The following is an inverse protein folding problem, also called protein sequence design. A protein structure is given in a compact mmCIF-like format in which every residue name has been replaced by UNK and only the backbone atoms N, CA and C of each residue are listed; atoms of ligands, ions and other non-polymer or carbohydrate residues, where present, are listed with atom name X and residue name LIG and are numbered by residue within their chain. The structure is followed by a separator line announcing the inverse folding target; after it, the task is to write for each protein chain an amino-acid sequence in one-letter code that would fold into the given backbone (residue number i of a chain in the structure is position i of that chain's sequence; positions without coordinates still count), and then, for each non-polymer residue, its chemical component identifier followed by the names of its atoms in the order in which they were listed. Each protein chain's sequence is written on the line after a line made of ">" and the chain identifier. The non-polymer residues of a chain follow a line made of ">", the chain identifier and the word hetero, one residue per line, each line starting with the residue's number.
data_IF_369483438620
#
_entry.id   IF_369483438620
#
_cell.length_a   1.000
_cell.length_b   1.000
_cell.length_c   1.000
_cell.angle_alpha   90.00
_cell.angle_beta   90.00
_cell.angle_gamma   90.00
#
_symmetry.space_group_name_H-M   'P 1'
#
loop_
_entity.id
_entity.type
_entity.pdbx_description
1 polymer ?
#
# COMPACT_ATOMS: atom_id res chain seq x y z
N UNK A 1 22.90 -18.29 -1.08
CA UNK A 1 21.30 -18.86 -0.81
C UNK A 1 20.32 -17.64 -1.08
N UNK A 2 19.77 -18.08 -1.45
CA UNK A 2 18.85 -16.74 -1.49
C UNK A 2 18.36 -15.41 -1.31
N UNK A 3 18.42 -15.96 0.30
CA UNK A 3 18.40 -15.07 1.50
C UNK A 3 19.99 -13.84 1.23
N UNK A 4 21.10 -14.72 1.13
CA UNK A 4 22.03 -14.27 0.90
C UNK A 4 22.06 -12.63 0.23
N UNK A 5 21.70 -13.37 -1.20
CA UNK A 5 21.52 -12.86 -2.20
C UNK A 5 20.62 -11.06 -2.12
N UNK A 6 19.33 -11.62 -1.62
CA UNK A 6 18.62 -10.52 -1.02
C UNK A 6 19.00 -9.44 0.40
N UNK A 7 20.00 -10.31 1.01
CA UNK A 7 20.90 -9.32 1.58
C UNK A 7 22.31 -8.47 1.52
N UNK A 8 22.85 -8.98 0.36
CA UNK A 8 23.65 -7.82 -0.53
C UNK A 8 23.58 -6.78 -0.44
N UNK A 9 22.12 -6.27 -0.88
CA UNK A 9 22.26 -5.22 -1.92
C UNK A 9 21.01 -4.47 -0.56
N UNK A 10 21.72 -4.11 0.90
CA UNK A 10 20.99 -2.71 1.42
C UNK A 10 20.74 -1.54 1.01
N UNK A 11 19.33 -1.56 -0.18
CA UNK A 11 18.96 -0.17 -0.13
C UNK A 11 17.49 0.15 0.22
N UNK A 12 16.63 -1.11 -0.16
CA UNK A 12 15.13 -1.00 -0.39
C UNK A 12 14.38 -2.19 -1.10
N UNK A 13 14.37 -3.05 0.32
CA UNK A 13 13.39 -4.34 -0.26
C UNK A 13 11.54 -4.44 0.05
N UNK A 14 11.45 -4.71 -1.03
CA UNK A 14 9.78 -4.65 -0.92
C UNK A 14 8.90 -6.07 -1.43
N UNK A 15 7.71 -6.37 -0.93
CA UNK A 15 7.31 -7.22 -1.38
C UNK A 15 5.44 -7.28 -1.25
N UNK A 16 4.47 -7.74 -2.20
CA UNK A 16 3.53 -7.25 -2.06
C UNK A 16 2.55 -8.87 -2.24
N UNK A 17 1.14 -8.71 -0.96
CA UNK A 17 0.72 -9.68 -1.00
C UNK A 17 -0.75 -9.23 -1.41
N UNK A 18 -2.01 -10.59 -1.99
CA UNK A 18 -3.07 -10.19 -2.03
C UNK A 18 -3.73 -11.21 -0.62
N UNK A 19 -4.31 -10.69 0.47
CA UNK A 19 -4.28 -10.77 1.56
C UNK A 19 -5.38 -11.71 1.56
N UNK A 20 -6.20 -11.42 0.76
CA UNK A 20 -7.58 -11.81 1.39
C UNK A 20 -8.06 -12.25 2.32
N UNK A 21 -8.55 -10.65 3.16
CA UNK A 21 -8.36 -10.85 4.23
C UNK A 21 -7.18 -10.75 5.26
N UNK A 22 -6.46 -9.66 6.04
CA UNK A 22 -5.34 -9.12 6.41
C UNK A 22 -5.89 -9.79 7.88
N UNK A 23 -6.76 -9.72 8.93
CA UNK A 23 -6.62 -10.02 10.16
C UNK A 23 -6.82 -11.74 9.89
N UNK A 24 -7.25 -12.60 8.93
CA UNK A 24 -7.12 -14.07 8.97
C UNK A 24 -5.74 -14.05 8.64
N UNK A 25 -4.77 -13.51 8.06
CA UNK A 25 -3.39 -14.08 7.50
C UNK A 25 -2.67 -13.69 7.98
N UNK A 26 -2.78 -12.76 9.28
CA UNK A 26 -1.72 -11.37 9.53
C UNK A 26 -0.50 -12.90 10.19
N UNK A 27 -0.37 -13.86 11.15
CA UNK A 27 0.42 -15.02 11.06
C UNK A 27 1.49 -14.70 10.56
N UNK A 28 0.96 -15.47 9.27
CA UNK A 28 1.65 -15.59 7.68
C UNK A 28 2.85 -14.56 7.27
N UNK A 29 2.38 -13.17 8.04
CA UNK A 29 3.18 -12.28 7.79
C UNK A 29 4.47 -12.24 8.60
N UNK A 30 4.32 -12.90 9.83
CA UNK A 30 5.34 -13.53 10.89
C UNK A 30 6.75 -13.88 10.38
N UNK A 31 6.77 -14.82 9.07
CA UNK A 31 7.36 -15.51 8.36
C UNK A 31 8.70 -14.55 8.31
N UNK A 32 10.31 -15.49 8.71
CA UNK A 32 11.42 -14.38 8.53
C UNK A 32 11.90 -13.76 7.10
N UNK A 33 11.16 -14.47 6.04
CA UNK A 33 11.29 -13.68 4.86
C UNK A 33 10.96 -12.54 4.71
N UNK A 34 9.99 -12.47 5.09
CA UNK A 34 8.57 -11.39 5.27
C UNK A 34 9.07 -10.67 5.86
N UNK A 35 9.95 -10.83 7.46
CA UNK A 35 10.48 -9.60 8.79
C UNK A 35 11.53 -9.50 7.91
N UNK A 36 12.18 -10.03 6.66
CA UNK A 36 13.65 -8.98 6.52
C UNK A 36 12.72 -7.87 5.47
N UNK A 37 11.75 -7.68 5.31
CA UNK A 37 11.73 -6.50 4.72
C UNK A 37 11.44 -5.18 5.17
N UNK A 38 11.87 -4.37 3.90
CA UNK A 38 11.57 -2.78 4.62
C UNK A 38 10.23 -3.01 4.60
N UNK A 39 9.53 -2.61 3.38
CA UNK A 39 7.86 -2.81 2.98
C UNK A 39 6.96 -3.46 2.67
N UNK A 40 5.72 -3.64 3.19
CA UNK A 40 4.74 -4.56 2.77
C UNK A 40 3.57 -3.99 2.05
N UNK A 41 3.39 -4.53 0.58
CA UNK A 41 2.15 -3.40 -0.10
C UNK A 41 1.31 -4.73 -0.02
N UNK A 42 -0.13 -4.25 0.78
CA UNK A 42 -1.12 -5.46 1.05
C UNK A 42 -2.51 -4.93 -0.10
N UNK A 43 -2.69 -5.48 -0.45
CA UNK A 43 -4.19 -5.93 -1.17
C UNK A 43 -5.35 -6.53 -0.91
N UNK A 44 -6.59 -6.48 -0.82
CA UNK A 44 -7.51 -6.99 -0.43
C UNK A 44 -7.43 -7.16 1.18
N UNK A 45 -7.11 -5.94 2.48
CA UNK A 45 -6.86 -5.85 3.44
C UNK A 45 -8.11 -6.69 4.33
N UNK A 46 -9.56 -6.31 3.56
CA UNK A 46 -10.61 -6.17 4.20
C UNK A 46 -10.96 -5.59 5.41
N UNK A 47 -10.28 -4.99 5.92
CA UNK A 47 -10.26 -4.33 6.49
C UNK A 47 -10.42 -2.73 6.94
N UNK A 48 -11.88 -1.54 7.49
CA UNK A 48 -11.73 -0.47 7.35
C UNK A 48 -11.11 0.14 7.61
N UNK A 49 -10.90 1.79 7.36
CA UNK A 49 -10.32 3.08 7.66
C UNK A 49 -9.85 3.20 9.15
N UNK A 50 -10.96 2.97 10.03
CA UNK A 50 -10.79 2.89 11.39
C UNK A 50 -10.42 1.64 12.24
N UNK A 51 -10.39 0.25 11.39
CA UNK A 51 -9.65 -1.21 12.04
C UNK A 51 -8.04 -0.81 11.66
N UNK A 52 -7.36 -1.06 12.86
CA UNK A 52 -5.97 -1.13 12.60
C UNK A 52 -5.84 -2.94 12.89
N UNK A 53 -4.08 -3.55 12.16
CA UNK A 53 -4.42 -5.04 12.20
C UNK A 53 -3.03 -4.60 12.85
N UNK A 54 -2.64 -5.16 13.70
CA UNK A 54 -1.27 -5.40 14.36
C UNK A 54 -0.52 -6.60 13.52
N UNK A 55 0.36 -5.89 12.39
CA UNK A 55 1.47 -6.78 12.54
C UNK A 55 3.19 -6.89 12.70
N UNK A 56 3.94 -7.52 13.39
CA UNK A 56 4.93 -7.66 14.43
C UNK A 56 5.80 -7.24 13.56
N UNK A 57 6.87 -6.01 14.02
CA UNK A 57 7.66 -5.33 13.33
C UNK A 57 7.22 -4.46 12.10
N UNK A 58 5.55 -4.25 11.92
CA UNK A 58 5.38 -3.22 10.95
C UNK A 58 4.75 -2.29 11.38
N UNK A 59 4.98 -1.34 11.04
CA UNK A 59 4.04 0.28 11.37
C UNK A 59 3.26 0.25 10.07
N UNK A 60 1.79 0.55 10.39
CA UNK A 60 0.82 1.18 8.85
C UNK A 60 1.43 2.69 8.52
N UNK A 61 1.22 2.83 7.40
CA UNK A 61 2.03 3.97 6.87
C UNK A 61 0.89 4.65 6.52
N UNK A 62 0.22 3.74 5.17
CA UNK A 62 -1.08 4.52 4.38
C UNK A 62 -1.88 2.84 4.22
N UNK A 63 -3.04 3.31 4.58
CA UNK A 63 -4.52 2.31 4.06
C UNK A 63 -5.49 2.99 3.13
N UNK A 64 -6.27 2.41 2.86
CA UNK A 64 -7.52 3.04 2.00
C UNK A 64 -8.31 1.50 1.51
N UNK A 65 -9.55 1.90 2.59
CA UNK A 65 -10.87 0.65 2.19
C UNK A 65 -11.92 1.56 1.59
N UNK A 66 -12.52 1.08 0.17
CA UNK A 66 -13.75 2.06 0.09
C UNK A 66 -14.96 1.17 1.06
N UNK A 67 -16.03 2.06 1.14
CA UNK A 67 -17.20 1.19 2.03
C UNK A 67 -18.32 0.84 1.62
N UNK A 68 -18.76 -0.12 2.19
CA UNK A 68 -19.15 -1.03 1.42
C UNK A 68 -19.35 -2.39 0.50
N UNK A 69 -18.06 -2.39 0.46
CA UNK A 69 -17.46 -3.41 -0.36
C UNK A 69 -16.38 -4.49 0.99
N UNK A 70 -16.96 -5.97 0.64
CA UNK A 70 -16.31 -6.83 1.74
C UNK A 70 -14.88 -7.07 1.12
N UNK A 71 -14.64 -7.60 -0.10
CA UNK A 71 -13.48 -8.00 -0.72
C UNK A 71 -12.62 -6.65 -1.43
N UNK A 72 -12.14 -5.76 -0.64
CA UNK A 72 -11.66 -4.65 -0.46
C UNK A 72 -10.04 -4.19 0.26
N UNK A 73 -9.49 -3.22 0.08
CA UNK A 73 -8.78 -2.38 0.86
C UNK A 73 -6.98 -2.75 0.26
N UNK A 74 -6.81 -1.88 0.45
CA UNK A 74 -4.99 -1.19 0.63
C UNK A 74 -4.59 -1.30 1.41
N UNK A 75 -3.21 -1.44 1.61
CA UNK A 75 -2.25 -0.83 2.84
C UNK A 75 -0.97 -0.71 2.31
N UNK A 76 -0.30 -0.20 3.18
CA UNK A 76 1.64 -0.16 3.22
C UNK A 76 1.70 0.02 4.82
N UNK A 77 2.65 -1.05 4.82
CA UNK A 77 2.96 -1.09 5.92
C UNK A 77 4.74 -1.12 6.37
N UNK A 78 5.25 -0.46 6.98
CA UNK A 78 6.89 -0.28 7.11
C UNK A 78 7.37 -0.97 8.09
N UNK A 79 8.91 -1.70 7.85
CA UNK A 79 9.28 -2.10 8.84
C UNK A 79 9.86 -1.06 10.36
N UNK A 80 9.33 -0.97 11.52
CA UNK A 80 9.38 -0.34 12.34
C UNK A 80 10.68 0.32 13.39
N UNK A 81 11.51 -0.81 12.32
CA UNK A 81 13.00 -0.02 13.08
C UNK A 81 14.05 -0.02 11.93
N UNK A 82 13.48 0.50 10.37
CA UNK A 82 14.00 1.11 9.56
C UNK A 82 14.34 2.38 9.75
N UNK A 83 15.64 2.59 9.67
CA UNK A 83 15.88 3.90 10.02
C UNK A 83 16.55 4.37 8.72
N UNK A 84 16.89 3.84 8.05
CA UNK A 84 17.45 4.23 6.57
C UNK A 84 16.29 5.13 5.97
N UNK A 85 15.23 4.86 5.09
CA UNK A 85 14.28 4.88 4.39
C UNK A 85 12.87 5.58 5.55
N UNK A 86 13.37 7.04 5.02
CA UNK A 86 11.88 7.99 5.61
C UNK A 86 10.77 7.78 4.79
N UNK A 87 9.63 6.97 5.51
CA UNK A 87 8.34 7.19 4.68
C UNK A 87 7.50 8.26 5.28
N UNK A 88 7.00 8.93 4.83
CA UNK A 88 6.00 9.99 5.46
C UNK A 88 4.48 9.15 5.23
N UNK A 89 3.77 9.50 6.01
CA UNK A 89 2.54 9.43 5.86
C UNK A 89 2.13 9.86 5.58
N UNK A 90 0.71 9.61 4.61
CA UNK A 90 -0.45 10.43 4.51
C UNK A 90 -0.29 11.26 2.96
N UNK A 91 0.38 11.05 1.84
CA UNK A 91 -0.15 11.38 1.14
C UNK A 91 -1.90 11.45 0.80
N UNK A 92 -2.38 10.89 1.43
CA UNK A 92 -3.76 10.15 1.43
C UNK A 92 -4.64 11.18 2.02
N UNK A 93 -4.10 12.56 2.41
CA UNK A 93 -4.97 13.71 2.81
C UNK A 93 -5.97 14.41 1.67
N UNK A 94 -5.35 14.49 -0.09
CA UNK A 94 -5.44 14.36 -1.05
C UNK A 94 -6.84 13.33 -1.87
N UNK A 95 -6.41 12.17 -1.62
CA UNK A 95 -7.01 11.46 -1.94
C UNK A 95 -8.62 11.00 -1.12
N UNK A 96 -8.28 11.42 -0.11
CA UNK A 96 -9.55 11.37 0.69
C UNK A 96 -10.85 12.70 0.58
N UNK A 97 -10.57 13.73 0.38
CA UNK A 97 -11.21 14.90 0.14
C UNK A 97 -11.82 14.67 -1.23
N UNK A 98 -11.40 13.64 -2.12
CA UNK A 98 -11.95 13.39 -3.65
C UNK A 98 -13.16 12.67 -3.06
N UNK A 99 -13.08 12.15 -1.98
CA UNK A 99 -14.34 10.84 -1.85
C UNK A 99 -15.67 11.87 -1.18
N UNK A 100 -15.71 13.33 -1.13
CA UNK A 100 -16.47 13.92 -0.74
C UNK A 100 -16.67 15.18 -1.63
N UNK A 101 -16.02 15.40 -3.28
CA UNK A 101 -16.21 16.02 -4.02
C UNK A 101 -17.14 14.73 -5.10
N UNK A 102 -16.63 13.59 -5.36
CA UNK A 102 -17.19 13.09 -6.13
C UNK A 102 -18.69 11.94 -5.63
N UNK A 103 -19.57 13.11 -5.60
CA UNK A 103 -20.97 12.36 -5.16
C UNK A 103 -21.48 11.25 -6.62
N UNK A 104 -20.76 10.21 -6.92
CA UNK A 104 -21.16 9.26 -8.08
C UNK A 104 -20.78 8.70 -8.67
N UNK A 105 -19.13 8.14 -7.94
CA UNK A 105 -18.54 7.22 -8.83
C UNK A 105 -18.49 6.04 -8.22
N UNK A 106 -18.87 4.40 -8.97
CA UNK A 106 -18.74 3.48 -8.85
C UNK A 106 -17.34 2.63 -8.42
N UNK A 107 -17.30 1.69 -7.49
CA UNK A 107 -16.56 0.53 -7.35
C UNK A 107 -15.63 -0.18 -7.92
N UNK A 108 -14.64 0.84 -8.71
CA UNK A 108 -13.44 0.65 -9.78
C UNK A 108 -12.21 -0.26 -8.91
N UNK A 109 -11.61 0.88 -7.61
CA UNK A 109 -10.96 -0.08 -7.01
C UNK A 109 -10.52 0.60 -5.88
N UNK A 110 -9.12 0.20 -5.21
CA UNK A 110 -8.91 0.95 -3.60
C UNK A 110 -7.16 1.36 -4.23
N UNK A 111 -6.41 2.40 -3.24
CA UNK A 111 -5.40 2.47 -3.93
C UNK A 111 -4.75 3.99 -2.97
N UNK A 112 -3.77 3.59 -2.35
CA UNK A 112 -3.16 4.62 -1.25
C UNK A 112 -1.24 4.18 -1.59
N UNK A 113 -1.15 5.46 -1.17
CA UNK A 113 0.28 6.19 -1.59
C UNK A 113 1.58 6.55 -0.30
N UNK A 114 2.39 6.43 -0.70
CA UNK A 114 3.29 6.56 0.56
C UNK A 114 4.88 7.44 -0.23
N UNK A 115 5.54 8.50 0.37
CA UNK A 115 6.53 9.07 -0.30
C UNK A 115 7.82 8.27 0.73
N UNK A 116 8.72 8.40 0.10
CA UNK A 116 9.87 7.20 0.77
C UNK A 116 11.43 8.07 -0.09
N UNK A 117 12.21 8.38 0.83
CA UNK A 117 13.67 9.29 0.94
C UNK A 117 14.75 8.30 0.99
N UNK A 118 15.25 7.25 0.45
CA UNK A 118 16.24 6.58 0.39
C UNK A 118 17.64 7.57 1.44
N UNK A 119 18.67 6.68 1.99
CA UNK A 119 19.49 7.33 2.34
C UNK A 119 20.75 8.09 1.70
N UNK A 120 20.60 7.72 0.20
CA UNK A 120 20.88 8.49 -0.88
C UNK A 120 20.07 9.95 -0.81
N UNK A 121 19.44 10.20 -0.69
CA UNK A 121 18.17 11.26 -1.05
C UNK A 121 17.37 10.58 -2.22
N UNK A 122 17.50 9.47 -2.68
CA UNK A 122 16.48 9.12 -3.89
C UNK A 122 15.24 9.08 -3.27
N UNK A 123 14.42 9.61 -4.32
CA UNK A 123 12.88 9.96 -3.77
C UNK A 123 11.88 8.95 -4.68
N UNK A 124 11.14 8.18 -3.67
CA UNK A 124 10.36 7.17 -4.41
C UNK A 124 8.59 7.02 -3.87
N UNK A 125 7.74 7.14 -5.06
CA UNK A 125 6.59 7.62 -4.52
C UNK A 125 6.09 5.92 -4.74
N UNK A 126 5.57 5.51 -3.52
CA UNK A 126 5.05 4.04 -3.68
C UNK A 126 3.59 3.87 -3.52
N UNK A 127 3.34 3.33 -4.29
CA UNK A 127 1.54 3.16 -4.92
C UNK A 127 1.24 1.81 -4.73
N UNK A 128 0.00 1.49 -3.70
CA UNK A 128 -0.66 0.28 -3.79
C UNK A 128 -1.60 0.55 -4.57
N UNK A 129 -2.31 -0.81 -5.17
CA UNK A 129 -3.94 -0.40 -5.64
C UNK A 129 -4.46 -2.13 -6.16
N UNK A 130 -5.45 -1.77 -5.59
CA UNK A 130 -6.55 -3.34 -5.61
C UNK A 130 -7.32 -2.61 -6.95
N UNK A 131 -7.66 -3.40 -7.99
CA UNK A 131 -8.42 -3.38 -8.97
C UNK A 131 -9.37 -4.13 -8.47
N UNK A 132 -11.13 -4.46 -8.72
CA UNK A 132 -11.77 -5.20 -8.51
C UNK A 132 -11.99 -5.77 -9.79
N UNK A 133 -12.41 -7.27 -9.58
CA UNK A 133 -12.81 -7.94 -10.93
C UNK A 133 -13.82 -7.67 -11.70
N UNK A 134 -14.12 -7.57 -12.82
CA UNK A 134 -14.76 -7.27 -13.91
C UNK A 134 -15.05 -6.01 -14.32
N UNK A 135 -14.04 -5.26 -14.14
CA UNK A 135 -13.69 -3.97 -14.86
C UNK A 135 -13.10 -3.78 -15.69
N UNK A 136 -13.68 -3.16 -16.65
CA UNK A 136 -12.92 -3.03 -18.29
C UNK A 136 -11.59 -2.48 -17.92
N UNK A 137 -10.79 -2.46 -19.08
CA UNK A 137 -9.34 -2.53 -19.10
C UNK A 137 -9.55 -0.51 -18.97
N UNK A 138 -10.48 0.23 -19.75
CA UNK A 138 -10.55 1.54 -19.97
C UNK A 138 -10.86 2.07 -18.72
N UNK A 139 -11.63 1.38 -17.94
CA UNK A 139 -11.85 2.11 -16.66
C UNK A 139 -11.13 1.77 -15.79
N UNK A 140 -10.17 0.54 -15.45
CA UNK A 140 -8.79 0.68 -15.18
C UNK A 140 -7.86 1.89 -15.00
N UNK A 141 -7.65 1.87 -16.38
CA UNK A 141 -6.71 3.16 -17.08
C UNK A 141 -7.49 4.33 -16.55
N UNK A 142 -8.43 4.67 -16.78
CA UNK A 142 -9.34 6.09 -15.90
C UNK A 142 -9.02 6.61 -14.96
N UNK A 143 -9.59 5.02 -13.84
CA UNK A 143 -9.27 5.11 -12.17
C UNK A 143 -7.73 5.47 -12.09
N UNK A 144 -6.47 4.60 -12.60
CA UNK A 144 -5.86 4.86 -12.34
C UNK A 144 -4.73 6.88 -12.85
N UNK A 145 -5.30 6.88 -13.83
CA UNK A 145 -5.26 8.16 -14.66
C UNK A 145 -5.44 9.36 -13.32
N UNK A 146 -6.67 9.19 -13.32
CA UNK A 146 -7.43 10.38 -12.04
C UNK A 146 -7.03 9.91 -10.93
N UNK A 147 -6.31 9.45 -10.29
CA UNK A 147 -5.84 9.57 -9.29
C UNK A 147 -4.23 9.46 -8.82
N UNK A 148 -3.82 9.54 -9.91
CA UNK A 148 -2.40 8.85 -10.15
C UNK A 148 -1.60 10.64 -10.71
N UNK A 149 -2.36 10.80 -11.58
CA UNK A 149 -1.71 12.36 -12.08
C UNK A 149 -1.30 13.09 -11.23
N UNK A 150 -1.90 13.57 -10.50
CA UNK A 150 -1.16 14.34 -8.71
C UNK A 150 0.29 13.90 -8.24
N UNK A 151 0.62 12.60 -8.75
CA UNK A 151 1.94 12.28 -8.25
C UNK A 151 3.07 13.19 -8.96
N UNK A 152 2.81 13.90 -10.15
CA UNK A 152 3.80 13.81 -11.50
C UNK A 152 4.00 15.44 -10.69
N UNK A 153 5.22 15.31 -10.28
CA UNK A 153 6.39 16.50 -9.90
C UNK A 153 6.12 17.23 -11.59
N UNK A 154 5.73 18.32 -11.06
CA UNK A 154 6.39 19.93 -11.78
C UNK A 154 7.21 20.17 -12.04
#
# INVERSE_FOLDING_TARGET
>A
MILDFMNDRNKLSMVTFNCQSLKKHVSDLSDPVIDSRNILFLSETWSNDDENVDIPNFNCIAKFKRKNVRSAGVAIYQKSNDASNIVSSNMDILLRYIREIDVGQSSIGDICAAHCVLDDGTNIIMVVVYISPNNTFNNSIKFLYKRLMRFRVE
#
